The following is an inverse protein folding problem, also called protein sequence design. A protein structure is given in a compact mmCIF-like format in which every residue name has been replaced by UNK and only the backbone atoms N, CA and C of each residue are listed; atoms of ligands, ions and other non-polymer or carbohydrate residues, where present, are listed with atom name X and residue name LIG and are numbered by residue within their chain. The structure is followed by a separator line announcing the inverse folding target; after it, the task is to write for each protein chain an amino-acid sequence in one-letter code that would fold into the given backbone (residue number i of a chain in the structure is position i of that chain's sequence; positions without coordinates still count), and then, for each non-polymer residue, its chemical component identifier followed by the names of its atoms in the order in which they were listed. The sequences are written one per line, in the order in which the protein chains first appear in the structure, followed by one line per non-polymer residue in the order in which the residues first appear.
data_IF_361440344446
#
_entry.id   IF_361440344446
#
_cell.length_a   1.000
_cell.length_b   1.000
_cell.length_c   1.000
_cell.angle_alpha   90.00
_cell.angle_beta   90.00
_cell.angle_gamma   90.00
#
_symmetry.space_group_name_H-M   'P 1'
#
loop_
_entity.id
_entity.type
_entity.pdbx_description
1 polymer ?
#
# COMPACT_ATOMS: atom_id res chain seq x y z
N UNK A 1 -33.57 48.91 -60.43
CA UNK A 1 -32.84 47.35 -60.81
C UNK A 1 -32.87 46.58 -60.03
N UNK A 2 -33.42 45.45 -60.50
CA UNK A 2 -33.41 44.40 -59.84
C UNK A 2 -32.79 43.65 -59.60
N UNK A 3 -32.84 43.19 -57.83
CA UNK A 3 -32.00 41.94 -57.66
C UNK A 3 -33.17 41.04 -57.41
N UNK A 4 -32.94 39.69 -57.81
CA UNK A 4 -33.45 38.54 -57.86
C UNK A 4 -32.97 37.31 -56.81
N UNK A 5 -34.07 37.11 -55.53
CA UNK A 5 -33.46 35.89 -55.05
C UNK A 5 -33.88 34.35 -55.43
N UNK A 6 -32.76 33.94 -55.28
CA UNK A 6 -33.11 32.28 -56.67
C UNK A 6 -33.00 31.47 -54.98
N UNK A 7 -35.09 31.07 -54.61
CA UNK A 7 -34.57 29.78 -53.53
C UNK A 7 -34.63 28.84 -54.18
N UNK A 8 -33.68 27.90 -53.53
CA UNK A 8 -33.56 26.55 -54.08
C UNK A 8 -34.31 25.42 -53.12
N UNK A 9 -35.53 25.10 -52.93
CA UNK A 9 -35.99 24.39 -52.72
C UNK A 9 -35.74 22.91 -52.44
N UNK A 10 -35.02 21.98 -51.52
CA UNK A 10 -34.86 20.90 -51.66
C UNK A 10 -35.40 20.09 -50.69
N UNK A 11 -36.06 19.50 -51.92
CA UNK A 11 -37.40 18.39 -51.69
C UNK A 11 -36.69 16.94 -50.98
N UNK A 12 -37.04 16.73 -50.04
CA UNK A 12 -36.71 15.85 -49.45
C UNK A 12 -37.79 14.40 -49.55
N UNK A 13 -37.34 14.12 -49.61
CA UNK A 13 -38.95 12.55 -49.33
C UNK A 13 -38.72 11.79 -48.34
N UNK A 14 -39.39 11.67 -47.78
CA UNK A 14 -39.44 10.79 -46.60
C UNK A 14 -39.66 9.22 -46.75
N UNK A 15 -38.86 8.52 -47.56
CA UNK A 15 -39.67 7.06 -46.90
C UNK A 15 -39.33 6.88 -45.91
N UNK A 16 -40.51 6.35 -44.81
CA UNK A 16 -40.85 5.44 -43.92
C UNK A 16 -40.72 4.18 -44.15
N UNK A 17 -39.57 3.36 -43.65
CA UNK A 17 -39.80 2.07 -43.58
C UNK A 17 -40.02 1.63 -41.94
N UNK A 18 -41.10 1.48 -41.47
CA UNK A 18 -41.21 1.50 -40.07
C UNK A 18 -40.49 -0.53 -39.86
N UNK A 19 -39.25 -0.72 -39.55
CA UNK A 19 -39.52 -1.94 -39.04
C UNK A 19 -38.85 -1.92 -37.74
N UNK A 20 -39.62 -1.83 -37.06
CA UNK A 20 -39.81 -2.66 -35.47
C UNK A 20 -38.70 -4.17 -35.66
N UNK A 21 -37.88 -4.36 -34.88
CA UNK A 21 -36.99 -4.97 -35.07
C UNK A 21 -36.90 -4.76 -33.43
N UNK A 22 -37.83 -5.56 -32.71
CA UNK A 22 -37.56 -5.46 -31.01
C UNK A 22 -36.31 -6.33 -30.78
N UNK A 23 -34.95 -5.33 -31.01
CA UNK A 23 -33.96 -5.75 -30.72
C UNK A 23 -33.74 -5.83 -29.11
N UNK A 24 -34.09 -7.42 -29.05
CA UNK A 24 -33.80 -7.66 -27.47
C UNK A 24 -32.55 -7.42 -27.23
N UNK A 25 -32.54 -6.38 -25.75
CA UNK A 25 -31.27 -6.63 -24.92
C UNK A 25 -30.56 -7.63 -24.00
N UNK A 26 -30.42 -8.92 -25.31
CA UNK A 26 -29.60 -9.71 -24.99
C UNK A 26 -28.61 -8.58 -24.08
N UNK A 27 -28.18 -8.52 -23.01
CA UNK A 27 -27.60 -8.12 -22.45
C UNK A 27 -26.29 -9.28 -22.32
N UNK A 28 -25.26 -8.91 -23.16
CA UNK A 28 -23.62 -9.49 -23.05
C UNK A 28 -23.20 -9.47 -21.70
N UNK A 29 -23.77 -9.93 -20.86
CA UNK A 29 -23.45 -10.13 -19.54
C UNK A 29 -21.76 -10.58 -19.73
N UNK A 30 -20.74 -9.66 -19.82
CA UNK A 30 -19.94 -10.12 -19.66
C UNK A 30 -19.90 -10.39 -18.32
N UNK A 31 -19.30 -11.31 -17.39
CA UNK A 31 -19.28 -11.99 -16.13
C UNK A 31 -17.76 -11.11 -16.29
N UNK A 32 -17.70 -10.25 -15.02
CA UNK A 32 -16.53 -9.73 -14.98
C UNK A 32 -15.64 -10.71 -14.03
N UNK A 33 -14.30 -10.63 -14.74
CA UNK A 33 -13.86 -11.73 -14.04
C UNK A 33 -13.37 -12.13 -13.16
N UNK A 34 -14.15 -10.74 -12.17
CA UNK A 34 -13.73 -10.92 -10.67
C UNK A 34 -14.57 -11.70 -9.94
N UNK A 35 -15.95 -11.46 -10.68
CA UNK A 35 -17.49 -12.30 -10.47
C UNK A 35 -16.89 -13.54 -10.27
N UNK A 36 -16.36 -14.01 -11.23
CA UNK A 36 -16.21 -15.27 -11.36
C UNK A 36 -15.37 -16.12 -10.61
N UNK A 37 -14.55 -15.60 -9.82
CA UNK A 37 -13.21 -15.83 -8.99
C UNK A 37 -14.03 -15.44 -7.34
N UNK A 38 -14.89 -14.81 -7.33
CA UNK A 38 -15.37 -14.46 -6.20
C UNK A 38 -16.14 -15.79 -6.03
N UNK A 39 -17.20 -16.18 -7.40
CA UNK A 39 -17.87 -17.47 -7.12
C UNK A 39 -17.01 -18.86 -6.89
N UNK A 40 -16.08 -18.82 -7.48
CA UNK A 40 -15.38 -19.91 -7.39
C UNK A 40 -14.50 -19.91 -5.63
N UNK A 41 -14.10 -18.57 -5.55
CA UNK A 41 -13.82 -18.87 -4.03
C UNK A 41 -15.22 -19.00 -2.63
N UNK A 42 -16.04 -19.22 -2.99
CA UNK A 42 -17.59 -19.24 -2.52
C UNK A 42 -17.58 -20.69 -2.50
N UNK A 43 -17.53 -21.26 -3.54
CA UNK A 43 -17.76 -22.57 -3.90
C UNK A 43 -16.50 -24.09 -3.61
N UNK A 44 -15.68 -23.22 -2.78
CA UNK A 44 -14.59 -24.03 -2.43
C UNK A 44 -13.55 -24.72 -3.64
N UNK A 45 -13.62 -24.73 -4.18
CA UNK A 45 -12.24 -25.06 -5.59
C UNK A 45 -11.32 -25.10 -4.92
N UNK A 46 -10.79 -23.65 -4.78
CA UNK A 46 -9.36 -23.14 -4.25
C UNK A 46 -9.56 -24.08 -2.83
N UNK A 47 -10.46 -24.45 -1.99
CA UNK A 47 -9.95 -25.02 -0.86
C UNK A 47 -9.93 -27.03 -1.19
N UNK A 48 -10.11 -26.85 -2.27
CA UNK A 48 -10.10 -28.55 -2.69
C UNK A 48 -8.36 -28.83 -3.29
N UNK A 49 -7.88 -27.55 -4.36
CA UNK A 49 -6.28 -28.01 -4.25
C UNK A 49 -5.21 -26.89 -3.14
N UNK A 50 -5.87 -26.48 -2.21
CA UNK A 50 -5.45 -26.73 -1.12
C UNK A 50 -5.11 -27.96 -0.36
N UNK A 51 -6.16 -28.63 0.05
CA UNK A 51 -6.37 -30.14 0.67
C UNK A 51 -5.08 -30.91 0.58
N UNK A 52 -4.39 -30.97 -0.73
CA UNK A 52 -3.46 -31.63 -1.12
C UNK A 52 -2.22 -31.23 -1.31
N UNK A 53 -2.25 -30.04 -1.12
CA UNK A 53 -0.52 -29.32 -0.32
C UNK A 53 -0.58 -29.57 1.33
N UNK A 54 0.97 -30.51 1.44
CA UNK A 54 1.18 -30.20 3.22
C UNK A 54 1.15 -28.84 3.59
N UNK A 55 0.02 -29.21 4.34
CA UNK A 55 -0.31 -28.18 5.86
C UNK A 55 1.29 -28.33 6.35
N UNK A 56 1.70 -26.69 6.64
CA UNK A 56 2.43 -26.92 7.69
C UNK A 56 1.72 -27.37 9.39
N UNK A 57 2.36 -28.19 9.54
CA UNK A 57 1.69 -28.82 11.13
C UNK A 57 1.15 -28.21 11.94
N UNK A 58 0.13 -27.62 12.14
CA UNK A 58 -0.53 -26.69 13.26
C UNK A 58 -0.62 -27.15 14.92
N UNK A 59 -0.01 -28.47 15.21
CA UNK A 59 0.66 -28.50 16.24
C UNK A 59 1.84 -27.94 16.36
N UNK A 60 3.17 -28.02 15.79
CA UNK A 60 3.80 -27.51 16.42
C UNK A 60 4.10 -25.66 17.08
N UNK A 61 3.56 -26.14 18.54
CA UNK A 61 3.66 -24.95 19.49
C UNK A 61 5.30 -24.22 18.84
N UNK A 62 5.23 -23.13 18.30
CA UNK A 62 6.58 -22.65 17.83
C UNK A 62 7.24 -21.84 19.38
N UNK A 63 8.57 -22.06 19.92
CA UNK A 63 9.42 -21.36 20.84
C UNK A 63 8.66 -19.80 21.02
N UNK A 64 8.39 -19.37 22.26
CA UNK A 64 7.86 -18.31 22.56
C UNK A 64 9.48 -17.05 22.04
N UNK A 65 9.54 -16.54 20.83
CA UNK A 65 10.96 -16.02 20.21
C UNK A 65 10.53 -14.74 20.98
N UNK A 66 11.02 -14.68 22.60
CA UNK A 66 11.22 -12.92 23.33
C UNK A 66 12.52 -12.49 22.40
N UNK A 67 12.00 -11.41 21.52
CA UNK A 67 12.82 -10.32 21.36
C UNK A 67 12.74 -9.06 22.78
N UNK A 68 13.66 -8.82 23.53
CA UNK A 68 14.13 -8.10 23.93
C UNK A 68 14.28 -6.60 24.13
N UNK A 69 14.01 -5.69 24.62
CA UNK A 69 14.82 -4.57 24.64
C UNK A 69 15.95 -4.33 24.40
N UNK A 70 16.95 -5.15 25.34
CA UNK A 70 18.40 -4.95 24.84
C UNK A 70 18.85 -5.35 23.57
N UNK A 71 17.58 -6.49 23.05
CA UNK A 71 18.08 -7.10 21.79
C UNK A 71 17.73 -6.33 20.83
N UNK A 72 16.89 -5.18 21.01
CA UNK A 72 16.67 -4.47 19.83
C UNK A 72 17.16 -3.10 19.88
N UNK A 73 18.18 -3.28 21.11
CA UNK A 73 18.92 -1.92 21.40
C UNK A 73 20.41 -2.49 20.51
N UNK A 74 20.83 -3.79 20.44
CA UNK A 74 21.70 -4.29 20.43
C UNK A 74 21.97 -4.40 18.43
N UNK A 75 20.49 -4.87 18.18
CA UNK A 75 20.54 -5.16 16.46
C UNK A 75 20.60 -3.17 16.00
N UNK A 76 19.67 -2.08 16.35
CA UNK A 76 19.49 -0.77 16.25
C UNK A 76 21.09 -0.10 16.12
N UNK A 77 22.31 -1.09 16.75
CA UNK A 77 23.52 -0.03 16.60
C UNK A 77 24.38 -1.59 15.44
N UNK A 78 23.95 -2.72 15.37
CA UNK A 78 24.68 -3.63 14.60
C UNK A 78 24.13 -3.31 12.86
N UNK A 79 22.81 -3.04 13.06
CA UNK A 79 21.87 -3.20 11.79
C UNK A 79 22.04 -2.02 10.88
N UNK A 80 22.25 -0.88 11.23
CA UNK A 80 21.89 0.54 10.61
C UNK A 80 22.36 0.54 9.39
N UNK A 81 22.36 1.02 8.33
CA UNK A 81 22.41 1.52 7.34
C UNK A 81 23.45 3.17 7.01
N UNK A 82 23.16 3.67 8.23
CA UNK A 82 23.74 5.42 8.21
C UNK A 82 24.97 5.38 7.59
N UNK A 83 25.56 6.16 6.86
CA UNK A 83 26.46 6.61 5.64
C UNK A 83 26.90 5.31 4.84
N UNK A 84 26.14 4.45 4.71
CA UNK A 84 25.95 3.27 4.03
C UNK A 84 26.11 4.35 2.04
N UNK A 85 25.45 4.95 2.04
CA UNK A 85 24.92 5.82 0.54
C UNK A 85 25.29 7.34 0.76
N UNK A 86 27.04 7.49 1.34
CA UNK A 86 26.96 8.58 1.93
C UNK A 86 26.40 9.20 2.96
N UNK A 87 26.72 10.70 3.88
CA UNK A 87 26.52 11.00 5.17
C UNK A 87 25.47 11.92 4.61
N UNK A 88 25.20 12.35 3.41
CA UNK A 88 23.63 13.07 3.28
C UNK A 88 22.74 12.47 2.84
N UNK A 89 22.89 11.28 2.61
CA UNK A 89 22.07 10.49 1.94
C UNK A 89 20.56 10.66 3.14
N UNK A 90 19.30 11.14 1.68
CA UNK A 90 18.42 11.10 1.87
C UNK A 90 16.94 9.92 1.49
N UNK A 91 17.78 8.89 0.62
CA UNK A 91 16.88 7.69 -0.10
C UNK A 91 17.17 6.42 0.41
N UNK A 92 17.95 6.31 1.27
CA UNK A 92 17.96 4.99 2.28
C UNK A 92 17.86 4.03 1.45
N UNK A 93 17.39 2.86 1.70
CA UNK A 93 17.14 1.24 0.75
C UNK A 93 16.66 1.93 -0.59
N UNK A 94 15.72 3.06 -0.94
CA UNK A 94 15.40 3.47 -2.84
C UNK A 94 16.43 3.15 -3.32
N UNK A 95 17.52 3.77 -2.78
CA UNK A 95 19.08 3.53 -3.38
C UNK A 95 19.44 2.20 -4.19
N UNK A 96 19.00 1.21 -3.99
CA UNK A 96 18.85 -0.74 -4.23
C UNK A 96 17.92 -0.41 -5.28
N UNK A 97 17.23 0.56 -5.85
CA UNK A 97 16.44 0.84 -6.96
C UNK A 97 16.79 1.33 -7.89
N UNK A 98 18.21 0.45 -8.41
CA UNK A 98 19.13 0.75 -9.73
C UNK A 98 18.00 0.65 -11.09
N UNK A 99 19.37 1.29 -12.23
CA UNK A 99 18.49 1.01 -13.38
C UNK A 99 18.80 -0.57 -13.78
N UNK A 100 19.44 -1.51 -13.63
CA UNK A 100 18.98 -2.40 -13.97
C UNK A 100 17.54 -3.17 -13.37
N UNK A 101 17.73 -3.36 -12.07
CA UNK A 101 16.91 -3.71 -11.21
C UNK A 101 15.25 -3.36 -11.12
N UNK A 102 15.32 -1.84 -12.08
CA UNK A 102 13.71 -1.15 -12.83
C UNK A 102 14.30 -2.04 -14.03
N UNK A 103 15.02 -1.97 -14.68
CA UNK A 103 14.88 -2.90 -16.75
C UNK A 103 14.54 -4.39 -16.07
N UNK A 104 14.99 -5.02 -14.94
CA UNK A 104 14.50 -6.37 -14.49
C UNK A 104 13.07 -6.41 -14.01
N UNK A 105 12.92 -5.46 -13.43
CA UNK A 105 11.11 -5.56 -13.03
C UNK A 105 10.19 -5.00 -13.94
N UNK A 106 10.41 -4.00 -15.15
CA UNK A 106 9.70 -4.00 -16.28
C UNK A 106 9.48 -5.39 -17.32
N UNK A 107 10.78 -6.26 -17.59
CA UNK A 107 10.52 -7.45 -17.58
C UNK A 107 9.36 -8.48 -17.28
N UNK A 108 8.95 -7.82 -16.20
CA UNK A 108 7.81 -9.11 -15.48
C UNK A 108 6.49 -8.81 -16.54
N UNK A 109 6.69 -7.99 -17.15
CA UNK A 109 4.57 -7.43 -17.57
C UNK A 109 4.74 -8.19 -18.44
N UNK A 110 4.12 -9.09 -18.58
CA UNK A 110 3.41 -10.23 -19.56
C UNK A 110 2.31 -10.34 -19.92
N UNK A 111 1.42 -10.04 -18.97
CA UNK A 111 -0.27 -10.27 -19.12
C UNK A 111 -0.86 -8.66 -20.06
N UNK A 112 -0.25 -7.64 -19.06
CA UNK A 112 -0.64 -6.41 -19.34
C UNK A 112 -1.70 -6.10 -18.56
N UNK A 113 -1.78 -6.34 -17.44
CA UNK A 113 -3.06 -6.21 -16.45
C UNK A 113 -2.08 -5.52 -15.08
N UNK A 114 -2.75 -4.31 -14.91
CA UNK A 114 -2.92 -3.38 -14.25
C UNK A 114 -3.66 -3.03 -12.98
N UNK A 115 -3.50 -3.19 -11.45
CA UNK A 115 -3.62 -3.25 -10.69
C UNK A 115 -3.77 -2.06 -9.27
N UNK A 116 -4.57 -1.48 -8.57
CA UNK A 116 -4.15 -0.53 -7.11
C UNK A 116 -3.66 -1.22 -6.37
N UNK A 117 -2.42 -0.68 -5.77
CA UNK A 117 -2.12 -0.78 -4.27
C UNK A 117 -2.31 -0.21 -3.17
N UNK A 118 -3.47 0.48 -3.28
CA UNK A 118 -3.71 1.92 -2.51
C UNK A 118 -5.17 1.99 -2.23
N UNK A 119 -5.52 2.36 -1.18
CA UNK A 119 -6.65 2.49 -0.42
C UNK A 119 -6.83 4.23 -0.31
N UNK A 120 -7.67 4.90 -1.19
CA UNK A 120 -7.83 6.34 -0.80
C UNK A 120 -9.15 6.46 -0.10
N UNK A 121 -9.15 7.17 0.66
CA UNK A 121 -10.06 7.41 1.58
C UNK A 121 -11.45 7.71 1.37
N UNK A 122 -12.32 6.76 1.58
CA UNK A 122 -13.82 7.41 1.67
C UNK A 122 -14.08 8.27 2.81
N UNK A 123 -14.45 9.77 2.22
CA UNK A 123 -14.99 10.62 2.98
C UNK A 123 -15.84 10.07 4.31
N UNK A 124 -16.66 9.22 3.85
CA UNK A 124 -18.48 8.66 4.77
C UNK A 124 -17.28 7.28 5.56
N UNK A 125 -16.13 6.86 5.48
CA UNK A 125 -15.86 5.78 6.00
C UNK A 125 -14.82 6.45 7.42
N UNK A 126 -14.65 7.35 7.87
CA UNK A 126 -13.54 7.86 8.98
C UNK A 126 -13.54 6.96 10.22
N UNK A 127 -14.57 6.07 10.35
CA UNK A 127 -15.29 5.41 12.00
C UNK A 127 -13.86 4.10 12.14
N UNK A 128 -12.23 4.34 11.67
CA UNK A 128 -11.48 3.80 12.56
C UNK A 128 -10.64 4.84 13.55
N UNK A 129 -11.34 4.23 14.48
CA UNK A 129 -10.19 5.06 15.91
C UNK A 129 -8.77 4.86 16.14
N UNK A 130 -7.89 5.44 15.29
CA UNK A 130 -6.57 5.05 15.15
C UNK A 130 -5.80 6.49 15.68
N UNK A 131 -6.48 7.09 15.46
CA UNK A 131 -5.84 8.91 16.15
C UNK A 131 -7.57 9.64 16.33
N UNK A 132 -7.46 10.55 16.85
CA UNK A 132 -8.30 11.38 17.28
C UNK A 132 -8.45 12.36 15.94
N UNK A 133 -9.03 11.99 15.18
CA UNK A 133 -9.08 12.42 13.51
C UNK A 133 -10.31 13.47 13.40
N UNK A 134 -10.83 14.04 14.43
CA UNK A 134 -11.73 15.11 14.88
C UNK A 134 -11.73 16.06 13.69
N UNK A 135 -10.28 16.56 13.67
CA UNK A 135 -9.39 17.52 12.92
C UNK A 135 -8.90 17.54 11.50
N UNK A 136 -9.18 15.90 10.82
CA UNK A 136 -7.84 14.91 9.99
C UNK A 136 -9.15 14.66 8.79
N UNK A 137 -10.28 15.71 8.75
CA UNK A 137 -11.38 14.81 7.89
C UNK A 137 -10.98 15.18 6.09
N UNK A 138 -11.07 13.99 4.99
CA UNK A 138 -11.13 14.27 3.76
C UNK A 138 -11.95 15.65 3.82
N UNK A 139 -11.27 16.59 2.89
CA UNK A 139 -12.31 17.84 2.21
C UNK A 139 -12.09 17.52 0.74
N UNK A 140 -13.54 17.23 0.21
CA UNK A 140 -13.92 17.07 -0.90
C UNK A 140 -14.47 18.07 -1.58
N UNK A 141 -14.04 18.98 -1.90
CA UNK A 141 -15.17 20.53 -2.63
C UNK A 141 -14.95 20.90 -4.34
N UNK A 142 -15.93 20.76 -4.93
CA UNK A 142 -16.36 20.52 -6.03
C UNK A 142 -17.15 22.41 -6.03
N UNK A 143 -16.48 22.85 -7.16
CA UNK A 143 -17.65 24.26 -7.29
C UNK A 143 -17.67 24.61 -9.19
N UNK A 144 -18.25 25.55 -9.75
CA UNK A 144 -17.83 26.22 -10.68
C UNK A 144 -17.61 27.71 -10.18
N UNK A 145 -16.66 28.10 -10.98
CA UNK A 145 -16.13 29.58 -10.61
C UNK A 145 -17.13 30.26 -11.10
N UNK A 146 -17.70 31.12 -10.12
CA UNK A 146 -19.20 32.30 -10.72
C UNK A 146 -20.12 31.85 -11.01
N UNK A 147 -20.70 30.49 -10.56
CA UNK A 147 -21.80 29.74 -10.77
C UNK A 147 -22.49 29.82 -9.25
N UNK A 148 -23.96 29.54 -9.20
CA UNK A 148 -24.62 29.04 -8.27
C UNK A 148 -24.35 27.59 -7.97
N UNK A 149 -24.46 27.08 -6.44
CA UNK A 149 -24.00 25.78 -6.22
C UNK A 149 -25.36 24.71 -6.49
N UNK A 150 -26.27 25.37 -6.94
CA UNK A 150 -27.96 24.97 -7.15
C UNK A 150 -27.51 24.66 -8.50
N UNK A 151 -26.78 25.27 -9.53
CA UNK A 151 -27.18 25.23 -10.82
C UNK A 151 -26.75 23.89 -11.58
N UNK A 152 -28.11 23.36 -12.47
CA UNK A 152 -27.90 22.04 -13.19
C UNK A 152 -27.32 22.18 -14.86
N UNK A 153 -27.18 23.29 -14.84
CA UNK A 153 -26.20 23.67 -16.11
C UNK A 153 -24.75 24.00 -16.16
N UNK A 154 -24.26 23.48 -16.31
CA UNK A 154 -22.30 23.80 -15.83
C UNK A 154 -22.31 24.78 -17.31
N UNK A 155 -21.53 25.90 -17.19
CA UNK A 155 -21.04 26.88 -17.93
C UNK A 155 -19.84 27.29 -17.79
N UNK A 156 -18.74 26.42 -18.09
CA UNK A 156 -16.98 26.53 -17.89
C UNK A 156 -16.73 25.55 -17.54
N UNK A 157 -15.54 25.47 -16.70
CA UNK A 157 -14.67 23.96 -16.29
C UNK A 157 -15.62 24.02 -14.35
N UNK A 158 -15.75 22.53 -14.26
CA UNK A 158 -15.80 22.49 -12.61
C UNK A 158 -14.29 22.47 -12.35
N UNK A 159 -14.40 22.51 -11.03
CA UNK A 159 -12.95 22.69 -9.99
C UNK A 159 -13.25 21.58 -9.21
N UNK A 160 -11.68 21.21 -8.54
CA UNK A 160 -11.86 20.37 -7.19
C UNK A 160 -10.75 20.55 -6.29
N UNK A 161 -11.02 20.51 -5.03
CA UNK A 161 -9.76 20.36 -3.59
C UNK A 161 -10.66 19.51 -2.86
N UNK A 162 -9.13 18.75 -2.90
CA UNK A 162 -8.77 17.88 -1.68
C UNK A 162 -8.27 17.94 -0.72
N UNK A 163 -8.44 17.95 0.54
CA UNK A 163 -7.88 17.92 2.19
C UNK A 163 -8.03 16.75 2.51
N UNK A 164 -6.62 15.87 3.29
CA UNK A 164 -6.46 14.72 4.20
C UNK A 164 -5.47 15.10 4.83
N UNK A 165 -5.97 14.22 5.99
CA UNK A 165 -4.38 13.88 6.62
C UNK A 165 -3.76 12.78 5.77
N UNK A 166 -2.57 12.57 5.51
CA UNK A 166 -1.61 11.77 5.18
C UNK A 166 -1.57 10.63 6.01
N UNK A 167 -1.38 10.44 7.66
CA UNK A 167 -1.14 9.98 8.34
C UNK A 167 -2.44 9.25 8.84
N UNK A 168 -3.49 9.19 8.52
CA UNK A 168 -4.73 8.89 9.08
C UNK A 168 -4.96 6.70 8.69
N UNK A 169 -5.39 6.37 9.55
CA UNK A 169 -6.21 4.92 9.23
C UNK A 169 -6.73 4.48 8.06
N UNK A 170 -7.23 5.41 6.98
CA UNK A 170 -7.63 5.09 5.59
C UNK A 170 -7.01 5.11 4.62
N UNK A 171 -6.28 5.87 4.31
CA UNK A 171 -5.00 6.49 3.10
C UNK A 171 -3.86 5.36 3.54
N UNK A 172 -3.71 4.78 2.47
CA UNK A 172 -2.51 4.22 1.52
C UNK A 172 -1.51 4.99 2.11
N UNK A 173 -0.19 5.53 2.72
CA UNK A 173 0.61 6.18 2.34
C UNK A 173 2.03 5.36 3.00
N UNK A 174 3.17 6.27 2.56
CA UNK A 174 4.86 6.32 2.70
C UNK A 174 5.09 7.37 3.17
N UNK A 175 5.62 6.07 4.41
CA UNK A 175 6.50 7.01 5.06
C UNK A 175 7.88 7.97 4.81
N UNK A 176 8.19 9.07 5.39
CA UNK A 176 9.30 9.63 5.13
C UNK A 176 10.37 9.46 6.05
N UNK A 177 11.67 9.00 5.64
CA UNK A 177 12.71 8.58 6.62
C UNK A 177 13.44 9.66 8.12
N UNK A 178 12.24 10.60 7.91
CA UNK A 178 12.19 11.47 9.15
C UNK A 178 10.81 11.71 10.05
N UNK A 179 9.92 10.54 9.60
CA UNK A 179 8.77 10.31 10.26
C UNK A 179 8.80 9.63 11.66
N UNK A 180 9.97 8.64 11.94
CA UNK A 180 10.02 8.29 13.25
C UNK A 180 11.25 8.50 14.22
N UNK A 181 11.90 9.10 14.59
CA UNK A 181 12.83 9.17 15.71
C UNK A 181 13.80 8.12 16.12
N UNK A 182 15.06 8.11 16.33
CA UNK A 182 15.85 7.08 16.71
C UNK A 182 15.93 7.25 18.67
N UNK A 183 14.78 5.60 18.48
CA UNK A 183 14.51 5.03 20.12
C UNK A 183 15.65 4.49 20.73
N UNK A 184 16.12 5.31 21.07
CA UNK A 184 17.90 4.53 22.08
C UNK A 184 17.41 4.56 23.92
N UNK A 185 17.93 4.69 24.18
CA UNK A 185 18.18 4.25 25.82
C UNK A 185 16.82 5.15 26.35
N UNK A 186 15.38 5.57 26.35
CA UNK A 186 14.64 6.21 27.21
C UNK A 186 13.96 7.67 26.45
N UNK A 187 14.41 7.82 25.06
CA UNK A 187 14.32 8.64 24.11
C UNK A 187 14.66 10.04 25.20
N UNK A 188 15.83 10.14 25.83
CA UNK A 188 16.14 10.59 26.44
C UNK A 188 17.24 11.71 25.90
N UNK A 189 18.14 11.13 24.88
CA UNK A 189 18.59 12.45 23.79
C UNK A 189 17.71 13.58 23.44
N UNK A 190 18.47 14.78 23.56
CA UNK A 190 17.61 15.80 22.83
C UNK A 190 18.95 16.72 21.80
N UNK A 191 18.77 17.07 20.88
CA UNK A 191 17.03 16.55 19.87
C UNK A 191 17.15 15.18 19.74
N UNK A 192 16.14 14.77 19.69
CA UNK A 192 15.87 13.33 18.93
C UNK A 192 17.19 12.94 17.38
N UNK A 193 17.16 12.06 16.97
CA UNK A 193 17.93 11.84 15.63
C UNK A 193 17.05 11.33 14.93
N UNK A 194 16.98 11.66 14.02
CA UNK A 194 16.71 10.71 12.27
C UNK A 194 17.48 10.13 11.71
N UNK A 195 16.98 9.00 10.40
CA UNK A 195 17.69 8.45 9.49
C UNK A 195 19.24 9.18 9.20
N UNK A 196 20.16 8.24 9.41
CA UNK A 196 21.95 9.21 9.29
C UNK A 196 21.99 9.59 10.62
N UNK A 197 21.47 9.49 11.41
CA UNK A 197 21.94 10.15 13.25
C UNK A 197 21.97 11.65 13.03
N UNK A 198 21.24 12.21 12.18
CA UNK A 198 20.66 13.35 11.92
C UNK A 198 19.72 13.89 12.91
N UNK A 199 19.65 15.48 13.42
CA UNK A 199 18.76 15.95 14.62
C UNK A 199 17.72 15.74 14.43
N UNK A 200 16.63 15.68 14.61
CA UNK A 200 15.24 15.24 14.29
C UNK A 200 15.06 16.83 14.86
N UNK A 201 14.65 17.92 13.80
CA UNK A 201 14.53 18.96 13.36
C UNK A 201 12.58 19.02 12.75
N UNK A 202 11.99 18.79 13.42
CA UNK A 202 10.72 19.27 13.55
C UNK A 202 10.14 20.65 13.74
N UNK A 203 9.22 21.45 13.35
CA UNK A 203 8.70 22.40 13.52
C UNK A 203 7.33 22.38 13.06
N UNK A 204 6.60 23.52 13.06
CA UNK A 204 5.62 23.70 12.24
C UNK A 204 5.77 23.78 10.59
N UNK A 205 6.71 23.59 10.33
CA UNK A 205 7.41 23.78 8.73
C UNK A 205 7.44 22.21 8.19
N UNK A 206 7.49 21.24 8.82
CA UNK A 206 7.88 20.15 8.63
C UNK A 206 9.10 19.31 9.04
N UNK A 207 9.76 18.59 8.40
CA UNK A 207 11.07 17.88 8.73
C UNK A 207 12.07 18.55 8.23
N UNK A 208 13.03 19.27 9.35
CA UNK A 208 14.13 20.54 8.34
C UNK A 208 15.51 20.10 8.74
N UNK A 209 15.75 18.50 9.27
CA UNK A 209 16.59 18.07 9.22
C UNK A 209 16.94 17.02 8.47
N UNK A 210 16.25 17.35 7.10
CA UNK A 210 16.61 16.12 5.52
C UNK A 210 16.08 14.85 5.62
N UNK A 211 15.92 14.15 5.06
CA UNK A 211 14.90 12.78 4.93
C UNK A 211 13.86 12.94 4.73
N UNK A 212 13.21 14.21 4.57
CA UNK A 212 11.84 14.34 3.88
C UNK A 212 11.71 13.69 2.95
N UNK A 213 10.07 13.31 2.58
CA UNK A 213 9.42 12.55 1.41
C UNK A 213 9.98 13.85 -0.16
N UNK A 214 10.08 14.97 0.07
CA UNK A 214 10.47 15.79 -1.59
C UNK A 214 12.11 15.45 -1.26
N UNK A 215 12.78 14.97 -0.60
CA UNK A 215 14.02 14.58 -0.93
C UNK A 215 14.30 13.09 -1.16
N UNK A 216 13.37 12.26 -0.72
CA UNK A 216 13.11 10.87 -1.61
C UNK A 216 13.45 10.49 -2.56
N UNK A 217 12.83 11.58 -3.38
CA UNK A 217 12.75 11.19 -5.23
C UNK A 217 11.51 11.46 -5.67
N UNK A 218 11.17 11.38 -6.95
CA UNK A 218 10.02 11.42 -7.55
C UNK A 218 8.88 9.78 -7.38
N UNK A 219 9.62 9.16 -7.46
CA UNK A 219 8.86 8.22 -7.57
C UNK A 219 10.02 6.92 -8.18
N UNK A 220 9.07 5.34 -8.38
CA UNK A 220 10.18 4.56 -8.26
C UNK A 220 9.79 3.11 -9.23
N UNK A 221 10.13 2.71 -9.73
CA UNK A 221 9.88 0.88 -10.52
C UNK A 221 10.61 0.15 -10.20
N UNK A 222 10.35 -0.92 -9.49
CA UNK A 222 10.90 -1.75 -9.36
C UNK A 222 10.29 -3.30 -9.50
N UNK A 223 10.76 -4.46 -8.78
CA UNK A 223 10.13 -5.84 -8.68
C UNK A 223 9.30 -5.60 -7.28
N UNK A 224 8.21 -5.60 -7.33
CA UNK A 224 7.17 -5.81 -6.49
C UNK A 224 6.98 -7.58 -6.13
N UNK A 225 6.58 -7.60 -4.57
CA UNK A 225 6.70 -9.18 -4.22
C UNK A 225 5.38 -9.25 -3.13
N UNK A 226 4.29 -9.69 -3.40
CA UNK A 226 3.05 -9.92 -2.52
C UNK A 226 3.12 -11.37 -1.51
N UNK A 227 3.23 -10.90 -0.29
CA UNK A 227 2.97 -12.25 0.89
C UNK A 227 1.73 -12.10 0.95
N UNK A 228 0.99 -12.99 0.67
CA UNK A 228 -0.16 -13.22 0.58
C UNK A 228 -0.49 -14.21 1.60
N UNK A 229 -0.86 -14.15 3.12
CA UNK A 229 -0.18 -14.84 4.61
C UNK A 229 -1.84 -15.17 4.97
N UNK A 230 -3.03 -15.10 4.44
CA UNK A 230 -4.54 -15.56 4.44
C UNK A 230 -4.54 -16.20 3.51
N UNK A 231 -3.55 -16.31 2.18
CA UNK A 231 -4.31 -17.58 1.18
C UNK A 231 -2.86 -18.60 1.76
N UNK A 232 -1.59 -18.45 1.97
CA UNK A 232 -0.87 -19.09 2.79
C UNK A 232 -1.65 -20.04 3.84
N UNK A 233 -2.37 -19.48 3.99
CA UNK A 233 -2.89 -19.81 6.16
C UNK A 233 -4.22 -20.39 5.76
N UNK A 234 -5.36 -20.54 4.52
CA UNK A 234 -6.28 -20.94 3.61
C UNK A 234 -7.50 -20.39 4.61
N UNK A 235 -7.16 -19.02 4.70
CA UNK A 235 -8.39 -18.14 5.92
C UNK A 235 -8.73 -16.95 5.18
N UNK A 236 -9.93 -16.30 5.14
CA UNK A 236 -10.04 -15.34 4.67
C UNK A 236 -9.28 -13.93 4.78
N UNK A 237 -9.09 -13.87 5.91
CA UNK A 237 -8.44 -12.48 6.99
C UNK A 237 -7.43 -13.51 7.97
N UNK A 238 -6.28 -12.71 8.46
CA UNK A 238 -5.43 -13.39 9.81
C UNK A 238 -6.34 -12.82 11.04
N UNK A 239 -6.32 -13.51 12.50
CA UNK A 239 -6.69 -12.83 13.68
C UNK A 239 -6.07 -11.84 13.76
N UNK A 240 -6.75 -11.18 15.00
CA UNK A 240 -6.40 -9.51 15.18
C UNK A 240 -5.24 -10.11 16.31
N UNK A 241 -4.28 -9.41 16.23
CA UNK A 241 -2.67 -9.60 17.23
C UNK A 241 -1.95 -10.46 16.62
N UNK A 242 -2.39 -11.00 15.75
CA UNK A 242 -1.78 -12.51 14.98
C UNK A 242 -0.36 -12.36 14.63
N UNK A 243 0.71 -12.36 15.35
CA UNK A 243 2.56 -12.36 14.95
C UNK A 243 2.98 -13.23 13.93
N UNK A 244 3.38 -13.09 12.78
CA UNK A 244 3.94 -13.42 11.96
C UNK A 244 5.45 -13.38 12.32
N UNK A 245 6.37 -14.48 11.90
CA UNK A 245 7.42 -15.10 12.61
C UNK A 245 8.30 -15.54 11.11
N UNK A 246 9.54 -15.85 11.20
CA UNK A 246 10.35 -15.99 9.69
C UNK A 246 10.18 -17.42 9.55
N UNK A 247 9.40 -18.43 9.86
CA UNK A 247 9.01 -19.61 9.57
C UNK A 247 7.89 -19.07 8.61
N UNK A 248 7.10 -18.39 9.12
CA UNK A 248 5.79 -17.96 8.35
C UNK A 248 6.24 -17.41 6.64
N UNK A 249 7.15 -16.37 6.27
CA UNK A 249 7.83 -15.50 5.43
C UNK A 249 8.92 -16.88 4.76
N UNK A 250 9.46 -17.68 5.25
CA UNK A 250 10.27 -18.95 4.57
C UNK A 250 9.25 -19.82 3.98
N UNK A 251 7.95 -19.73 4.67
CA UNK A 251 6.78 -20.82 3.61
C UNK A 251 5.93 -20.17 3.13
N UNK A 252 6.29 -18.85 2.39
CA UNK A 252 5.43 -18.06 1.73
C UNK A 252 6.19 -18.38 0.43
N UNK A 253 7.57 -18.06 1.01
CA UNK A 253 8.86 -18.71 -0.40
C UNK A 253 8.70 -20.05 -0.64
N UNK A 254 8.79 -20.43 0.08
CA UNK A 254 8.88 -21.97 -0.64
C UNK A 254 7.67 -22.28 -1.39
N UNK A 255 6.41 -21.69 -0.77
CA UNK A 255 5.00 -22.07 -1.34
C UNK A 255 5.00 -21.41 -2.84
N UNK A 256 5.41 -19.61 -2.77
CA UNK A 256 5.57 -18.99 -3.85
C UNK A 256 6.53 -19.45 -5.25
N UNK A 257 7.30 -19.67 -4.79
CA UNK A 257 8.99 -20.32 -5.84
C UNK A 257 9.33 -19.27 -5.57
N UNK A 258 9.51 -17.96 -4.82
CA UNK A 258 9.57 -16.64 -4.59
C UNK A 258 10.66 -16.58 -3.92
N UNK A 259 11.92 -15.68 -4.24
CA UNK A 259 12.67 -15.48 -3.10
C UNK A 259 13.24 -14.09 -3.18
N UNK A 260 12.86 -13.26 -2.27
CA UNK A 260 12.75 -11.90 -1.80
C UNK A 260 14.18 -11.68 -2.09
N UNK A 261 14.99 -10.39 -2.17
CA UNK A 261 15.82 -9.90 -2.75
C UNK A 261 15.85 -7.97 -2.60
N UNK A 262 17.48 -8.40 -3.06
CA UNK A 262 18.10 -6.66 -2.66
C UNK A 262 17.02 -5.56 -3.92
N UNK A 263 16.52 -4.59 -3.15
CA UNK A 263 15.70 -4.30 -3.85
C UNK A 263 14.31 -3.90 -4.55
N UNK A 264 13.71 -5.08 -3.60
CA UNK A 264 12.48 -5.60 -3.70
C UNK A 264 11.27 -4.62 -3.00
N UNK A 265 10.08 -4.10 -3.65
CA UNK A 265 9.07 -3.55 -2.93
C UNK A 265 8.71 -5.09 -2.45
N UNK A 266 8.32 -5.25 -0.88
CA UNK A 266 7.48 -6.20 -0.08
C UNK A 266 6.51 -5.71 0.32
N UNK A 267 5.06 -6.27 -0.13
CA UNK A 267 3.79 -6.01 0.07
C UNK A 267 2.88 -7.24 1.10
N UNK A 268 3.07 -6.85 2.43
CA UNK A 268 2.14 -7.87 3.25
C UNK A 268 0.91 -7.97 3.31
N UNK A 269 -0.06 -9.27 3.06
CA UNK A 269 -1.47 -8.73 3.03
C UNK A 269 -1.79 -9.34 4.36
N UNK A 270 -2.17 -9.28 5.34
CA UNK A 270 -2.78 -9.93 6.57
C UNK A 270 -4.31 -10.03 6.32
N UNK A 271 -5.17 -9.83 5.42
CA UNK A 271 -6.25 -9.67 5.17
C UNK A 271 -7.60 -8.64 6.40
N UNK A 272 -6.77 -7.29 6.54
CA UNK A 272 -7.73 -5.80 7.13
C UNK A 272 -8.63 -5.68 6.43
N UNK A 273 -7.89 -5.02 5.18
CA UNK A 273 -9.68 -4.87 4.78
C UNK A 273 -10.67 -6.12 4.54
N UNK A 274 -10.47 -7.35 4.13
CA UNK A 274 -11.70 -7.89 3.99
C UNK A 274 -12.58 -8.93 5.37
N UNK A 275 -11.07 -8.17 6.56
CA UNK A 275 -11.98 -8.13 8.02
C UNK A 275 -12.85 -7.13 8.46
N UNK A 276 -12.74 -5.99 7.98
CA UNK A 276 -13.48 -4.71 8.23
C UNK A 276 -14.36 -4.95 7.54
N UNK A 277 -14.26 -5.51 6.25
CA UNK A 277 -15.39 -6.04 5.42
C UNK A 277 -16.74 -6.75 5.90
N UNK A 278 -16.12 -7.72 6.24
CA UNK A 278 -16.79 -8.51 7.07
C UNK A 278 -17.05 -8.43 8.54
N UNK A 279 -16.57 -7.87 9.62
CA UNK A 279 -16.37 -7.32 10.76
C UNK A 279 -17.17 -6.10 11.58
N UNK A 280 -16.76 -5.10 10.10
CA UNK A 280 -17.42 -3.34 10.90
C UNK A 280 -15.58 -3.11 11.02
N UNK A 281 -15.43 -1.76 11.51
CA UNK A 281 -14.18 -1.00 11.89
C UNK A 281 -13.77 -1.50 13.11
N UNK A 282 -12.53 -1.78 13.76
CA UNK A 282 -12.31 -2.03 15.28
C UNK A 282 -10.85 -1.04 15.16
N UNK A 283 -10.16 -1.17 16.20
CA UNK A 283 -8.96 -0.39 16.86
C UNK A 283 -8.16 -1.07 16.57
N UNK A 284 -7.81 -1.28 14.99
CA UNK A 284 -6.08 -1.80 14.31
C UNK A 284 -5.14 -1.40 15.02
N UNK A 285 -4.71 -0.52 15.26
CA UNK A 285 -3.86 0.60 15.77
C UNK A 285 -3.33 -0.22 16.82
N UNK A 286 -4.13 -1.53 17.68
CA UNK A 286 -3.97 -2.08 19.16
C UNK A 286 -3.99 -3.37 18.98
N UNK A 287 -4.80 -3.80 17.87
CA UNK A 287 -4.89 -5.13 17.47
C UNK A 287 -4.69 -5.35 16.37
N UNK A 288 -3.45 -5.95 15.68
CA UNK A 288 -3.05 -5.96 14.44
C UNK A 288 -2.26 -6.75 14.20
N UNK A 289 -2.52 -7.89 13.17
CA UNK A 289 -1.49 -9.05 12.39
C UNK A 289 -1.04 -8.30 12.03
N UNK A 290 0.65 -8.88 12.00
CA UNK A 290 2.15 -8.08 11.33
C UNK A 290 2.67 -8.71 12.02
N UNK A 291 3.96 -8.57 11.44
CA UNK A 291 5.17 -9.06 11.90
C UNK A 291 5.99 -8.73 13.10
N UNK A 292 6.25 -10.02 13.58
CA UNK A 292 6.95 -9.93 14.85
C UNK A 292 8.69 -9.40 14.83
N UNK A 293 9.15 -8.97 16.06
CA UNK A 293 10.33 -7.95 15.92
C UNK A 293 11.72 -9.27 15.21
N UNK A 294 10.85 -10.33 15.88
CA UNK A 294 12.34 -11.32 15.35
C UNK A 294 12.67 -11.67 13.99
N UNK A 295 11.81 -11.09 12.91
CA UNK A 295 11.54 -11.07 11.51
C UNK A 295 13.11 -9.91 10.93
N UNK A 296 13.17 -8.90 11.70
CA UNK A 296 14.31 -8.26 11.69
C UNK A 296 15.39 -8.53 10.84
N UNK A 297 16.46 -9.63 11.35
CA UNK A 297 17.68 -9.84 11.02
C UNK A 297 17.28 -10.58 9.77
N UNK A 298 16.18 -11.62 9.44
CA UNK A 298 15.86 -12.23 8.26
C UNK A 298 15.73 -11.20 7.02
N UNK A 299 14.89 -10.09 6.97
CA UNK A 299 14.25 -8.88 6.66
C UNK A 299 15.74 -7.97 6.16
N UNK A 300 16.75 -7.91 6.58
CA UNK A 300 18.10 -7.29 7.02
C UNK A 300 18.80 -7.93 5.95
N UNK A 301 19.23 -9.74 5.78
CA UNK A 301 19.54 -9.84 4.70
C UNK A 301 19.22 -10.07 3.52
N UNK A 302 17.87 -9.68 2.93
CA UNK A 302 17.17 -9.80 1.67
C UNK A 302 17.58 -7.75 1.24
N UNK A 303 17.68 -7.10 2.19
CA UNK A 303 17.95 -6.00 1.58
C UNK A 303 17.06 -5.37 1.31
N UNK A 304 15.99 -5.43 1.52
CA UNK A 304 14.60 -5.12 0.71
C UNK A 304 14.27 -3.46 0.59
N UNK A 305 14.10 -2.73 -0.76
CA UNK A 305 13.60 -1.66 -0.89
C UNK A 305 12.73 -0.45 0.23
N UNK A 306 11.59 -1.47 0.33
CA UNK A 306 10.17 -1.00 0.94
C UNK A 306 9.48 -1.73 1.88
N UNK A 307 9.11 -1.82 2.67
CA UNK A 307 8.01 -2.96 3.50
C UNK A 307 6.89 -2.16 3.48
N UNK A 308 5.78 -2.50 2.62
CA UNK A 308 4.63 -2.42 2.77
C UNK A 308 3.72 -3.46 3.82
N UNK A 309 2.34 -2.63 4.29
CA UNK A 309 1.29 -3.66 5.11
C UNK A 309 -0.10 -3.15 5.06
N UNK A 310 -1.37 -3.99 4.52
CA UNK A 310 -2.58 -3.62 4.53
C UNK A 310 -3.16 -3.15 5.73
N UNK A 311 -2.39 -3.13 6.90
CA UNK A 311 -2.55 -2.41 8.10
C UNK A 311 -0.94 -1.54 8.30
N UNK A 312 -0.55 -1.68 9.20
CA UNK A 312 1.06 -0.88 9.89
C UNK A 312 1.43 -2.38 9.78
N UNK A 313 3.26 -2.03 9.33
CA UNK A 313 3.77 -3.94 9.20
C UNK A 313 4.01 -4.72 10.56
N UNK A 314 3.60 -4.08 11.90
CA UNK A 314 4.36 -4.52 13.24
C UNK A 314 2.61 -5.18 13.52
N UNK A 315 2.78 -6.12 13.98
CA UNK A 315 2.14 -7.01 14.88
C UNK A 315 1.82 -5.64 15.96
N UNK A 316 0.13 -5.87 16.59
CA UNK A 316 0.06 -5.39 17.78
C UNK A 316 -1.12 -5.93 18.86
N UNK A 317 -0.73 -5.89 19.97
CA UNK A 317 0.69 -6.22 20.45
C UNK A 317 1.69 -6.28 20.02
N UNK A 318 3.16 -5.80 19.70
CA UNK A 318 4.41 -5.79 19.22
C UNK A 318 4.79 -7.18 19.90
N UNK A 319 4.49 -7.23 21.52
CA UNK A 319 5.43 -8.37 22.13
C UNK A 319 6.87 -8.23 22.57
N UNK A 320 7.10 -6.45 22.60
CA UNK A 320 8.76 -6.53 22.36
C UNK A 320 8.51 -5.07 23.60
N UNK A 321 9.06 -4.78 25.28
CA UNK A 321 8.86 -4.53 26.29
C UNK A 321 9.59 -3.07 25.46
N UNK A 322 9.15 -1.89 25.70
CA UNK A 322 9.14 -0.27 25.30
C UNK A 322 9.17 -0.33 23.84
N UNK A 323 9.37 -1.01 23.07
CA UNK A 323 8.73 -0.68 21.17
C UNK A 323 7.45 -1.47 21.30
N UNK A 324 6.64 -0.35 21.16
CA UNK A 324 5.01 -0.58 20.06
C UNK A 324 5.28 -0.91 18.57
N UNK A 325 6.14 -0.13 17.86
CA UNK A 325 6.69 -0.79 16.71
C UNK A 325 7.39 -0.91 16.49
N UNK A 326 8.42 -1.86 16.96
CA UNK A 326 9.97 -2.25 16.86
C UNK A 326 10.40 -2.61 15.54
N UNK A 327 9.54 -2.50 14.08
CA UNK A 327 9.74 -2.99 12.63
C UNK A 327 9.83 -1.66 12.56
N UNK A 328 8.70 -0.22 12.49
CA UNK A 328 8.99 0.96 12.34
C UNK A 328 10.18 1.43 12.78
N UNK A 329 10.51 1.04 14.63
CA UNK A 329 11.70 1.84 15.06
C UNK A 329 12.89 1.38 14.50
N UNK A 330 12.90 0.25 13.73
CA UNK A 330 14.15 -0.25 12.94
C UNK A 330 14.27 -0.03 11.24
N UNK A 331 13.55 0.05 10.80
CA UNK A 331 12.92 -0.08 9.28
C UNK A 331 13.61 1.45 8.89
N UNK A 332 12.52 2.88 9.86
CA UNK A 332 12.82 3.78 9.39
C UNK A 332 13.99 4.89 9.85
N UNK A 333 14.27 4.48 11.00
CA UNK A 333 15.25 5.45 11.10
C UNK A 333 16.85 4.87 11.01
N UNK A 334 16.88 3.74 11.43
CA UNK A 334 18.38 2.65 10.90
C UNK A 334 18.65 2.00 10.08
N UNK A 335 17.58 1.46 9.41
CA UNK A 335 17.90 1.15 7.67
C UNK A 335 17.67 2.41 7.10
N UNK A 336 16.79 3.27 6.98
CA UNK A 336 16.21 3.99 6.13
C UNK A 336 15.35 2.98 4.79
N UNK A 337 15.19 2.61 5.20
CA UNK A 337 13.89 1.73 4.39
C UNK A 337 12.44 2.59 4.62
N UNK A 338 11.67 3.02 3.71
CA UNK A 338 10.09 3.29 3.86
C UNK A 338 9.64 2.64 4.05
N UNK A 339 8.33 2.64 4.96
CA UNK A 339 7.61 2.22 5.23
C UNK A 339 6.10 2.61 5.02
N UNK A 340 5.38 1.31 3.96
CA UNK A 340 3.85 2.03 3.54
C UNK A 340 2.69 1.36 4.40
N UNK A 341 2.00 2.01 4.77
CA UNK A 341 1.04 1.72 5.85
C UNK A 341 -0.40 1.49 4.67
N UNK A 342 -1.49 1.09 5.27
CA UNK A 342 -3.10 0.82 4.68
C UNK A 342 -2.88 0.65 3.39
N UNK A 343 -1.85 -0.01 3.05
CA UNK A 343 -1.85 -0.87 1.47
C UNK A 343 -3.20 -1.42 1.21
N UNK A 344 -3.73 -1.49 -0.11
CA UNK A 344 -5.03 -2.25 -0.25
C UNK A 344 -4.27 -3.18 -1.46
N UNK A 345 -4.52 -4.43 -0.78
CA UNK A 345 -4.08 -5.78 -1.71
C UNK A 345 -4.80 -7.06 -1.92
N UNK A 346 -6.51 -6.61 -1.83
CA UNK A 346 -7.34 -7.52 -2.42
C UNK A 346 -7.55 -7.69 -3.90
N UNK A 347 -7.45 -6.90 -4.70
CA UNK A 347 -7.30 -6.88 -6.05
C UNK A 347 -5.94 -7.46 -6.52
N UNK A 348 -4.70 -6.98 -6.08
CA UNK A 348 -3.69 -7.72 -6.62
C UNK A 348 -3.38 -8.96 -6.01
N UNK A 349 -3.83 -9.45 -5.05
CA UNK A 349 -3.86 -10.87 -4.53
C UNK A 349 -4.79 -11.90 -5.33
N UNK A 350 -6.32 -11.28 -5.95
CA UNK A 350 -7.00 -11.70 -6.92
C UNK A 350 -5.99 -12.26 -8.19
N UNK A 351 -5.88 -11.45 -8.41
CA UNK A 351 -4.65 -11.18 -10.26
C UNK A 351 -3.71 -12.35 -9.82
N UNK A 352 -2.97 -11.42 -9.07
CA UNK A 352 -1.74 -13.04 -8.35
C UNK A 352 -2.20 -14.49 -7.97
N UNK A 353 -3.33 -14.85 -7.61
CA UNK A 353 -3.59 -15.91 -6.98
C UNK A 353 -4.18 -16.69 -8.69
N UNK A 354 -4.92 -15.93 -9.57
CA UNK A 354 -5.36 -16.53 -10.32
C UNK A 354 -3.91 -16.86 -11.78
N UNK A 355 -2.98 -16.05 -11.39
CA UNK A 355 -1.64 -15.91 -12.67
C UNK A 355 -0.59 -17.00 -11.71
N UNK A 356 -1.44 -17.16 -10.59
CA UNK A 356 -0.19 -18.27 -9.92
C UNK A 356 1.02 -17.32 -10.17
N UNK A 357 1.41 -16.47 -9.67
CA UNK A 357 2.67 -15.26 -10.11
C UNK A 357 2.12 -14.40 -8.57
N UNK A 358 2.93 -14.16 -7.64
CA UNK A 358 3.56 -13.09 -6.58
C UNK A 358 4.22 -12.17 -6.85
N UNK A 359 4.60 -12.03 -7.69
CA UNK A 359 6.33 -10.97 -8.19
C UNK A 359 4.74 -10.11 -9.68
N UNK A 360 5.59 -9.24 -9.53
CA UNK A 360 4.76 -8.13 -10.72
C UNK A 360 5.83 -7.07 -10.77
N UNK A 361 5.82 -5.98 -11.92
CA UNK A 361 6.39 -4.77 -11.58
C UNK A 361 5.62 -4.07 -10.55
N UNK A 362 5.95 -3.43 -9.99
CA UNK A 362 5.34 -2.15 -8.79
C UNK A 362 6.03 -0.80 -9.49
N UNK A 363 4.94 0.19 -9.39
CA UNK A 363 5.58 1.66 -10.17
C UNK A 363 4.51 2.53 -9.26
N UNK A 364 5.27 3.55 -8.50
CA UNK A 364 4.51 4.56 -7.84
C UNK A 364 5.14 5.95 -8.05
N UNK A 365 4.71 6.93 -7.91
CA UNK A 365 4.75 7.90 -7.87
C UNK A 365 5.07 9.03 -6.16
N UNK A 366 5.45 9.79 -5.89
CA UNK A 366 5.71 10.39 -4.69
C UNK A 366 5.55 11.96 -4.93
N UNK A 367 4.21 12.42 -3.97
CA UNK A 367 4.17 13.96 -4.01
C UNK A 367 5.00 14.63 -3.43
N UNK A 368 5.92 15.26 -3.55
CA UNK A 368 6.73 16.06 -3.34
C UNK A 368 6.23 17.15 -2.62
N UNK A 369 6.29 17.38 -1.55
CA UNK A 369 5.29 17.84 -0.35
C UNK A 369 6.89 18.06 0.46
N UNK A 370 7.48 19.97 0.27
CA UNK A 370 8.49 19.99 1.01
C UNK A 370 7.92 19.67 2.71
N UNK A 371 9.42 19.40 2.98
CA UNK A 371 9.59 18.56 4.69
C UNK A 371 8.72 17.74 4.63
N UNK A 372 7.75 17.15 3.94
CA UNK A 372 6.78 16.19 4.55
C UNK A 372 7.55 15.36 5.10
N UNK A 373 6.58 14.30 6.31
CA UNK A 373 7.05 13.00 6.64
C UNK A 373 6.86 11.97 6.34
N UNK A 374 5.42 12.27 5.20
CA UNK A 374 4.51 11.19 4.32
C UNK A 374 3.96 11.93 3.29
N UNK A 375 4.07 10.77 2.47
CA UNK A 375 2.71 11.53 1.09
C UNK A 375 2.09 10.34 1.19
N UNK A 376 0.73 10.33 0.16
CA UNK A 376 -0.27 9.53 -0.15
C UNK A 376 0.67 8.30 -1.40
N UNK A 377 -0.04 7.06 -0.95
CA UNK A 377 0.54 6.14 -2.10
C UNK A 377 -0.76 5.88 -3.04
N UNK A 378 0.64 5.85 -4.06
CA UNK A 378 -0.52 5.52 -5.65
C UNK A 378 0.09 4.81 -6.00
N UNK A 379 0.40 3.45 -5.78
CA UNK A 379 1.48 2.43 -6.46
C UNK A 379 0.31 1.56 -7.31
N UNK A 380 0.92 1.24 -8.77
CA UNK A 380 0.31 0.10 -9.42
C UNK A 380 1.19 -1.18 -9.54
N UNK A 381 0.26 -2.32 -9.45
CA UNK A 381 1.00 -3.75 -9.42
C UNK A 381 0.89 -4.10 -11.19
N UNK A 382 1.78 -4.15 -11.91
CA UNK A 382 1.37 -4.49 -13.60
C UNK A 382 2.36 -5.91 -13.63
N UNK A 383 1.37 -7.06 -14.65
CA UNK A 383 1.44 -8.13 -14.34
C UNK A 383 1.93 -8.45 -15.94
#
# INVERSE_FOLDING_TARGET
MNRRHIVFTFLITAISFLLIGTISRDSVEGSNPFDDLRIRAEQGEMAAQQQSRPQPDSTTQLPERLVTHEQMLEWFEEQKNWGRWGPDDDRGTLNLITPEKTKAAVSLVREGISVRLYHFPDPVNLDEPMLDTSNMRVLNQHWIPGQDPEATEIRGAALDAISFATHDGGNSHIDALCHYPVKDEGYTERPQRIYGGRPMMYTGQGCMGGASIDKMGPGYVTRGVLIDMPLLKGVPYLEKSQALYVEDLEAWERFSGITIGSGDAVFLRTGRWARREAEGPWNYGGETAGLHASVLPWLKERDIAILGGDAVADAQPSGVAQHNRPIHDMLIPRWGTPTLDNGYYLEVAEVAARLQRWEFMVSWTMMQIPNGTATPFMGLATF
#
